data_IF_386706226745
#
_entry.id   IF_386706226745
#
_cell.length_a   1.000
_cell.length_b   1.000
_cell.length_c   1.000
_cell.angle_alpha   90.00
_cell.angle_beta   90.00
_cell.angle_gamma   90.00
#
_symmetry.space_group_name_H-M   'P 1'
#
loop_
_entity.id
_entity.type
_entity.pdbx_description
1 polymer ?
#
# COMPACT_ATOMS: atom_id res chain seq x y z
N UNK A 1 64.37 10.16 -44.41
CA UNK A 1 63.52 11.11 -43.01
C UNK A 1 62.30 10.69 -43.03
N UNK A 2 61.51 10.20 -43.95
CA UNK A 2 60.14 9.89 -44.02
C UNK A 2 59.45 8.32 -43.24
N UNK A 3 60.97 7.65 -43.02
CA UNK A 3 60.55 5.60 -42.88
C UNK A 3 61.42 6.01 -41.23
N UNK A 4 61.80 7.52 -40.75
CA UNK A 4 61.82 7.54 -38.94
C UNK A 4 60.52 7.56 -38.50
N UNK A 5 59.90 8.78 -39.08
CA UNK A 5 58.44 9.35 -38.74
C UNK A 5 57.49 8.63 -38.43
N UNK A 6 57.04 7.56 -39.35
CA UNK A 6 56.11 6.17 -39.38
C UNK A 6 56.43 5.23 -38.26
N UNK A 7 58.32 4.72 -38.17
CA UNK A 7 58.51 4.25 -36.81
C UNK A 7 57.88 4.72 -35.00
N UNK A 8 58.05 5.83 -35.23
CA UNK A 8 57.36 6.74 -33.66
C UNK A 8 55.82 6.60 -34.12
N UNK A 9 55.34 7.14 -34.89
CA UNK A 9 53.73 6.89 -35.06
C UNK A 9 53.22 5.31 -34.75
N UNK A 10 53.54 4.23 -35.05
CA UNK A 10 53.52 3.08 -34.74
C UNK A 10 53.92 3.18 -33.08
N UNK A 11 54.79 3.17 -32.86
CA UNK A 11 55.02 3.21 -31.04
C UNK A 11 54.24 4.25 -30.55
N UNK A 12 54.00 4.68 -30.82
CA UNK A 12 52.99 5.56 -30.10
C UNK A 12 51.40 4.80 -29.99
N UNK A 13 51.24 4.69 -31.04
CA UNK A 13 49.88 3.67 -31.37
C UNK A 13 50.03 2.54 -30.59
N UNK A 14 51.08 1.55 -30.29
CA UNK A 14 51.23 0.25 -29.58
C UNK A 14 50.98 0.81 -28.19
N UNK A 15 51.68 1.93 -27.52
CA UNK A 15 52.06 2.20 -26.21
C UNK A 15 50.36 2.50 -25.88
N UNK A 16 49.67 3.68 -26.85
CA UNK A 16 48.06 3.81 -26.35
C UNK A 16 47.39 2.62 -26.27
N UNK A 17 47.69 1.36 -26.70
CA UNK A 17 46.89 0.28 -27.09
C UNK A 17 46.89 -0.44 -25.94
N UNK A 18 48.76 -0.69 -25.36
CA UNK A 18 49.05 -0.99 -23.99
C UNK A 18 48.37 -0.34 -23.11
N UNK A 19 48.26 1.02 -23.20
CA UNK A 19 47.54 1.63 -22.06
C UNK A 19 46.01 1.46 -22.27
N UNK A 20 45.26 1.06 -22.93
CA UNK A 20 44.02 1.00 -22.87
C UNK A 20 43.57 -0.36 -22.27
N UNK A 21 44.56 -1.18 -22.87
CA UNK A 21 44.63 -2.70 -22.58
C UNK A 21 44.24 -3.19 -21.25
N UNK A 22 45.60 -2.16 -20.56
CA UNK A 22 45.72 -2.08 -19.06
C UNK A 22 44.39 -2.03 -17.80
N UNK A 23 43.89 -0.37 -19.06
CA UNK A 23 42.56 -0.55 -18.29
C UNK A 23 41.71 -1.27 -17.83
N UNK A 24 41.22 -2.31 -19.23
CA UNK A 24 40.30 -3.00 -19.31
C UNK A 24 40.66 -3.84 -18.62
N UNK A 25 42.14 -4.46 -18.32
CA UNK A 25 42.56 -5.88 -17.16
C UNK A 25 42.04 -5.07 -15.75
N UNK A 26 42.37 -4.06 -15.65
CA UNK A 26 42.11 -3.65 -14.29
C UNK A 26 40.61 -3.42 -13.79
N UNK A 27 39.79 -2.95 -15.20
CA UNK A 27 37.94 -2.85 -14.92
C UNK A 27 37.80 -3.84 -14.58
N UNK A 28 38.75 -5.26 -15.51
CA UNK A 28 37.96 -6.68 -14.98
C UNK A 28 38.17 -6.83 -13.63
N UNK A 29 39.56 -6.98 -13.16
CA UNK A 29 40.00 -7.50 -11.91
C UNK A 29 38.88 -6.46 -10.75
N UNK A 30 38.57 -5.29 -10.72
CA UNK A 30 37.92 -4.45 -9.95
C UNK A 30 36.23 -5.50 -10.06
N UNK A 31 35.56 -5.56 -11.02
CA UNK A 31 34.85 -5.84 -11.36
C UNK A 31 34.93 -7.59 -10.91
N UNK A 32 35.21 -8.52 -10.96
CA UNK A 32 35.92 -9.98 -10.19
C UNK A 32 35.97 -9.73 -9.20
N UNK A 33 36.42 -8.79 -8.41
CA UNK A 33 37.13 -8.72 -6.77
C UNK A 33 35.53 -8.47 -6.09
N UNK A 34 34.96 -7.00 -6.69
CA UNK A 34 33.72 -6.51 -6.15
C UNK A 34 32.62 -8.36 -6.10
N UNK A 35 32.33 -9.00 -7.56
CA UNK A 35 31.31 -9.83 -7.58
C UNK A 35 32.17 -10.86 -6.67
N UNK A 36 33.54 -11.25 -6.06
CA UNK A 36 33.83 -12.71 -5.33
C UNK A 36 33.05 -11.53 -3.91
N UNK A 37 33.13 -10.65 -3.57
CA UNK A 37 32.95 -9.87 -2.24
C UNK A 37 31.31 -10.24 -1.99
N UNK A 38 30.77 -9.77 -3.22
CA UNK A 38 29.14 -10.02 -3.44
C UNK A 38 28.68 -11.69 -2.81
N UNK A 39 29.52 -12.30 -3.51
CA UNK A 39 29.04 -13.67 -3.50
C UNK A 39 29.19 -14.29 -2.54
N UNK A 40 30.84 -13.74 -1.49
CA UNK A 40 31.03 -14.80 -0.45
C UNK A 40 30.09 -14.21 0.98
N UNK A 41 29.49 -12.63 0.56
CA UNK A 41 28.82 -12.39 1.74
C UNK A 41 27.05 -13.09 1.03
N UNK A 42 26.70 -13.09 0.17
CA UNK A 42 25.30 -13.87 -0.66
C UNK A 42 25.52 -15.48 -0.07
N UNK A 43 26.46 -16.25 -0.21
CA UNK A 43 26.86 -17.57 0.38
C UNK A 43 26.80 -17.34 1.88
N UNK A 44 27.23 -16.96 2.74
CA UNK A 44 27.30 -16.70 3.59
C UNK A 44 25.90 -16.36 4.64
N UNK A 45 24.84 -15.43 4.31
CA UNK A 45 23.59 -14.83 4.55
C UNK A 45 22.60 -16.09 4.21
N UNK A 46 23.31 -16.98 2.90
CA UNK A 46 22.05 -18.26 2.40
C UNK A 46 22.59 -19.09 3.92
N UNK A 47 23.82 -19.99 4.21
CA UNK A 47 23.85 -20.48 4.60
C UNK A 47 23.17 -20.48 6.35
N UNK A 48 23.48 -18.93 6.47
CA UNK A 48 23.02 -18.41 7.63
C UNK A 48 21.36 -18.32 7.93
N UNK A 49 21.01 -18.16 6.91
CA UNK A 49 19.15 -18.02 6.77
C UNK A 49 19.15 -19.51 6.78
N UNK A 50 19.92 -20.87 6.34
CA UNK A 50 19.26 -22.25 6.22
C UNK A 50 18.96 -22.45 8.03
N UNK A 51 20.61 -21.92 8.78
CA UNK A 51 20.53 -22.38 10.75
C UNK A 51 19.71 -21.52 10.63
N UNK A 52 19.14 -20.03 10.57
CA UNK A 52 17.81 -19.91 10.94
C UNK A 52 16.84 -19.95 11.12
N UNK A 53 16.23 -20.66 9.49
CA UNK A 53 14.83 -20.87 9.27
C UNK A 53 14.76 -22.68 9.99
N UNK A 54 15.84 -23.17 10.26
CA UNK A 54 16.10 -24.11 10.91
C UNK A 54 15.51 -24.39 12.54
N UNK A 55 16.30 -23.06 13.48
CA UNK A 55 15.69 -23.00 14.42
C UNK A 55 14.42 -22.42 14.71
N UNK A 56 14.24 -21.40 13.73
CA UNK A 56 12.63 -20.78 13.83
C UNK A 56 11.57 -21.92 13.41
N UNK A 57 11.80 -22.87 12.65
CA UNK A 57 10.79 -24.17 12.41
C UNK A 57 10.75 -25.23 13.40
N UNK A 58 12.16 -25.55 13.88
CA UNK A 58 12.26 -26.50 15.61
C UNK A 58 11.06 -25.60 16.60
N UNK A 59 11.34 -24.22 16.33
CA UNK A 59 10.69 -23.96 17.96
C UNK A 59 9.01 -23.52 17.75
N UNK A 60 8.65 -23.56 16.30
CA UNK A 60 6.91 -23.73 16.03
C UNK A 60 6.55 -24.94 16.09
N UNK A 61 7.45 -25.57 15.48
CA UNK A 61 6.76 -27.51 15.16
C UNK A 61 7.22 -28.31 16.44
N UNK A 62 8.23 -28.09 17.74
CA UNK A 62 8.15 -29.00 18.64
C UNK A 62 8.41 -27.93 19.61
N UNK A 63 8.02 -28.99 21.11
CA UNK A 63 7.86 -28.16 22.63
C UNK A 63 9.02 -28.24 22.98
N UNK A 64 9.25 -27.47 24.13
CA UNK A 64 10.56 -27.36 25.02
C UNK A 64 11.05 -28.21 25.34
N UNK A 65 12.33 -29.31 24.97
CA UNK A 65 12.68 -30.16 25.49
C UNK A 65 12.82 -31.79 24.50
N UNK A 66 12.12 -31.18 23.49
CA UNK A 66 12.59 -32.30 22.43
C UNK A 66 13.37 -32.53 21.43
N UNK A 67 14.16 -31.33 21.44
CA UNK A 67 15.64 -31.35 20.54
C UNK A 67 16.47 -31.22 20.99
N UNK A 68 17.86 -32.19 20.60
CA UNK A 68 19.04 -32.19 20.83
C UNK A 68 19.81 -30.37 20.56
N UNK A 69 21.02 -29.82 21.36
CA UNK A 69 21.02 -28.49 20.95
C UNK A 69 21.40 -28.55 19.84
N UNK A 70 21.04 -27.10 19.03
CA UNK A 70 21.73 -26.80 17.95
C UNK A 70 22.82 -26.53 18.09
N UNK A 71 24.25 -27.10 17.91
CA UNK A 71 25.60 -26.87 17.82
C UNK A 71 25.91 -25.54 17.05
N UNK A 72 25.24 -25.55 15.74
CA UNK A 72 25.02 -24.66 14.53
C UNK A 72 24.76 -23.42 14.92
N UNK A 73 23.18 -22.80 15.44
CA UNK A 73 23.26 -21.98 16.02
C UNK A 73 23.66 -21.29 16.54
N UNK A 74 24.47 -22.21 17.96
CA UNK A 74 24.80 -21.33 19.38
C UNK A 74 26.44 -21.05 18.90
N UNK A 75 26.74 -21.37 18.00
CA UNK A 75 28.43 -21.06 17.75
C UNK A 75 27.92 -19.84 16.77
N UNK A 76 26.91 -19.08 16.27
CA UNK A 76 26.62 -17.93 15.75
C UNK A 76 25.99 -16.96 16.49
N UNK A 77 25.57 -16.93 17.21
CA UNK A 77 24.07 -16.15 17.81
C UNK A 77 25.10 -14.81 18.64
N UNK A 78 26.29 -14.75 18.85
CA UNK A 78 26.90 -13.69 19.68
C UNK A 78 27.18 -12.82 18.29
N UNK A 79 27.21 -13.41 16.72
CA UNK A 79 28.11 -13.07 15.97
C UNK A 79 26.78 -11.53 15.52
N UNK A 80 27.25 -10.18 15.34
CA UNK A 80 26.53 -8.87 15.20
C UNK A 80 25.93 -9.06 13.80
N UNK A 81 26.12 -9.65 12.98
CA UNK A 81 25.92 -10.00 11.39
C UNK A 81 25.04 -10.87 11.59
N UNK A 82 24.87 -12.02 12.00
CA UNK A 82 24.43 -13.10 12.37
C UNK A 82 22.87 -12.82 13.02
N UNK A 83 23.30 -11.89 14.10
CA UNK A 83 21.88 -11.64 14.75
C UNK A 83 20.66 -10.26 14.19
N UNK A 84 21.51 -9.55 13.34
CA UNK A 84 20.97 -8.29 12.12
C UNK A 84 19.89 -9.46 11.55
N UNK A 85 20.82 -10.58 11.06
CA UNK A 85 20.06 -11.42 10.07
C UNK A 85 18.78 -12.02 10.23
N UNK A 86 18.89 -13.05 11.72
CA UNK A 86 18.56 -13.47 12.70
C UNK A 86 17.29 -12.23 12.99
N UNK A 87 17.35 -11.09 13.54
CA UNK A 87 16.10 -10.50 13.59
C UNK A 87 15.17 -9.81 12.60
N UNK A 88 16.05 -9.65 11.57
CA UNK A 88 15.27 -9.35 10.50
C UNK A 88 14.14 -10.78 9.51
N UNK A 89 14.57 -11.74 9.83
CA UNK A 89 14.19 -12.87 8.86
C UNK A 89 13.15 -13.13 10.89
N UNK A 90 13.14 -13.31 11.72
CA UNK A 90 12.10 -13.14 12.58
C UNK A 90 10.95 -12.09 12.23
N UNK A 91 11.15 -10.51 12.05
CA UNK A 91 10.22 -9.67 11.29
C UNK A 91 9.61 -9.84 10.15
N UNK A 92 10.29 -11.05 8.90
CA UNK A 92 9.92 -11.34 7.71
C UNK A 92 8.97 -12.69 8.42
N UNK A 93 8.83 -13.20 9.58
CA UNK A 93 8.22 -14.58 9.28
C UNK A 93 7.03 -14.16 10.35
N UNK A 94 7.21 -13.11 11.27
CA UNK A 94 5.96 -12.62 11.99
C UNK A 94 4.66 -12.56 11.20
N UNK A 95 4.83 -11.83 10.27
CA UNK A 95 3.61 -11.33 9.25
C UNK A 95 2.84 -12.51 8.51
N UNK A 96 3.69 -14.01 8.56
CA UNK A 96 3.42 -14.80 8.21
C UNK A 96 2.22 -16.04 8.99
N UNK A 97 2.58 -15.90 10.59
CA UNK A 97 2.44 -17.01 11.47
C UNK A 97 1.11 -15.92 12.01
N UNK A 98 0.07 -16.27 12.92
CA UNK A 98 -0.93 -15.64 13.84
C UNK A 98 -0.79 -17.10 14.94
N UNK A 99 -1.57 -16.58 15.85
CA UNK A 99 -1.74 -17.04 17.76
C UNK A 99 -0.11 -17.90 18.18
N UNK A 100 -0.27 -19.17 18.37
CA UNK A 100 0.48 -19.93 18.81
C UNK A 100 2.11 -19.69 18.69
N UNK A 101 2.08 -19.79 16.91
CA UNK A 101 3.39 -19.56 16.13
C UNK A 101 3.87 -18.18 16.14
N UNK A 102 3.23 -17.29 16.25
CA UNK A 102 3.51 -15.94 16.02
C UNK A 102 4.03 -15.64 17.92
N UNK A 103 3.51 -16.08 18.85
CA UNK A 103 4.40 -15.80 20.21
C UNK A 103 5.63 -16.66 20.34
N UNK A 104 5.51 -17.74 19.76
CA UNK A 104 6.79 -18.74 19.45
C UNK A 104 7.41 -18.06 18.83
N UNK A 105 7.61 -16.98 18.12
CA UNK A 105 8.48 -15.65 17.41
C UNK A 105 9.31 -14.96 18.29
N UNK A 106 8.16 -14.16 19.02
CA UNK A 106 8.22 -12.99 19.80
C UNK A 106 8.67 -13.81 20.90
N UNK A 107 9.44 -14.97 21.83
CA UNK A 107 9.69 -15.56 23.04
C UNK A 107 11.04 -15.81 22.05
N UNK A 108 11.49 -16.17 20.62
CA UNK A 108 12.72 -16.06 20.25
C UNK A 108 13.48 -14.85 20.18
N UNK A 109 12.45 -13.86 19.71
CA UNK A 109 13.40 -12.54 19.80
C UNK A 109 13.73 -11.80 20.81
N UNK A 110 12.85 -12.15 22.25
CA UNK A 110 13.09 -12.11 23.61
C UNK A 110 13.99 -12.55 24.24
N UNK A 111 14.35 -14.25 24.19
CA UNK A 111 15.32 -15.18 24.59
C UNK A 111 16.63 -14.99 24.60
N UNK A 112 17.02 -14.21 22.78
CA UNK A 112 18.20 -13.85 22.25
C UNK A 112 18.34 -12.28 22.11
N UNK A 113 17.91 -11.63 23.20
CA UNK A 113 17.39 -10.06 23.60
C UNK A 113 17.85 -9.17 21.85
N UNK A 114 16.81 -9.40 21.33
CA UNK A 114 17.33 -8.94 19.79
C UNK A 114 16.82 -7.58 19.72
N UNK A 115 15.99 -7.29 20.59
CA UNK A 115 15.33 -5.95 20.93
C UNK A 115 17.06 -5.00 20.98
N UNK A 116 17.81 -5.22 21.49
CA UNK A 116 19.28 -4.70 21.73
C UNK A 116 19.74 -3.95 20.13
N UNK A 117 19.89 -4.76 19.41
CA UNK A 117 20.36 -4.80 18.21
C UNK A 117 19.61 -4.38 17.36
N UNK A 118 18.08 -4.22 17.17
CA UNK A 118 17.05 -2.54 17.32
C UNK A 118 16.91 -1.48 17.60
N UNK A 119 17.37 -1.29 19.18
CA UNK A 119 17.33 -0.17 19.38
C UNK A 119 19.04 0.35 19.26
N UNK A 120 20.01 -0.11 19.10
CA UNK A 120 21.25 0.32 18.33
C UNK A 120 20.98 0.96 16.81
N UNK A 121 20.06 0.39 16.12
CA UNK A 121 19.90 1.27 14.86
C UNK A 121 18.94 2.23 14.90
N UNK A 122 17.84 2.59 16.34
CA UNK A 122 17.75 3.76 16.41
C UNK A 122 19.38 5.21 16.62
N UNK A 123 19.89 4.48 17.04
CA UNK A 123 21.07 5.28 16.92
C UNK A 123 21.99 5.99 16.21
N UNK A 124 21.81 5.49 14.94
CA UNK A 124 22.73 5.58 13.93
C UNK A 124 22.23 6.97 13.10
N UNK A 125 23.05 7.42 12.38
CA UNK A 125 23.06 8.69 11.43
C UNK A 125 21.98 8.17 10.10
N UNK A 126 22.41 7.10 9.50
CA UNK A 126 21.73 6.94 8.33
C UNK A 126 20.16 6.99 8.18
N UNK A 127 19.11 7.44 7.76
CA UNK A 127 17.89 7.29 7.60
C UNK A 127 17.25 5.86 7.72
N UNK A 128 17.59 5.25 6.73
CA UNK A 128 17.46 3.67 6.23
C UNK A 128 17.52 2.85 7.47
N UNK A 129 18.54 3.19 8.52
CA UNK A 129 19.17 2.08 9.33
C UNK A 129 17.63 2.37 10.29
N UNK A 130 18.16 3.52 10.93
CA UNK A 130 17.11 4.42 12.04
C UNK A 130 15.36 3.93 11.44
N UNK A 131 14.79 4.00 10.29
CA UNK A 131 13.84 3.46 9.78
C UNK A 131 13.80 1.77 9.84
N UNK A 132 14.46 1.39 9.49
CA UNK A 132 14.75 0.09 9.74
C UNK A 132 14.49 -0.57 11.16
N UNK A 133 15.06 -0.06 12.26
CA UNK A 133 14.90 -0.12 13.69
C UNK A 133 13.61 0.00 13.78
N UNK A 134 12.54 1.27 13.63
CA UNK A 134 11.92 1.39 14.33
C UNK A 134 10.74 0.44 13.58
N UNK A 135 10.67 0.11 12.28
CA UNK A 135 10.32 -1.14 11.54
C UNK A 135 10.03 -2.35 12.81
N UNK A 136 11.49 -2.89 12.99
CA UNK A 136 11.82 -4.02 13.91
C UNK A 136 11.35 -3.84 14.82
N UNK A 137 11.59 -2.74 15.68
CA UNK A 137 10.57 -2.83 17.30
C UNK A 137 10.02 -2.66 17.06
N UNK A 138 8.84 -2.28 16.20
CA UNK A 138 6.99 -2.07 15.89
C UNK A 138 6.81 -3.88 15.47
N UNK A 139 7.43 -4.23 14.70
CA UNK A 139 6.63 -5.79 14.30
C UNK A 139 6.75 -6.59 15.33
N UNK A 140 7.62 -6.10 16.12
CA UNK A 140 8.22 -7.05 17.57
C UNK A 140 7.09 -6.83 18.76
N UNK A 141 6.65 -5.55 18.65
CA UNK A 141 6.12 -5.02 19.37
C UNK A 141 6.26 -4.39 21.35
N UNK A 142 7.79 -3.62 20.81
CA UNK A 142 8.62 -3.30 21.59
C UNK A 142 7.95 -2.29 22.49
N UNK A 143 7.15 -2.21 23.31
CA UNK A 143 6.62 -0.72 23.88
C UNK A 143 7.45 0.31 24.26
N UNK A 144 8.37 0.04 25.21
CA UNK A 144 9.57 0.19 25.68
C UNK A 144 10.73 1.29 24.43
N UNK A 145 9.99 0.72 23.31
CA UNK A 145 10.70 1.84 22.17
C UNK A 145 10.08 3.07 21.84
N UNK A 146 8.75 3.33 22.23
CA UNK A 146 7.73 4.06 22.45
C UNK A 146 8.28 5.87 22.63
N UNK A 147 8.89 6.25 23.51
CA UNK A 147 9.79 7.42 24.19
C UNK A 147 11.05 7.69 22.42
N UNK A 148 11.61 6.58 22.62
CA UNK A 148 12.39 6.94 21.10
C UNK A 148 11.74 7.06 20.13
N UNK A 149 10.76 6.31 19.88
CA UNK A 149 10.22 6.34 18.44
C UNK A 149 9.71 7.67 18.06
N UNK A 150 8.95 8.24 19.51
CA UNK A 150 7.79 9.68 19.44
C UNK A 150 8.93 10.72 19.18
N UNK A 151 10.14 10.85 19.48
CA UNK A 151 11.35 11.71 19.00
C UNK A 151 11.39 11.76 17.14
N UNK A 152 11.02 10.69 16.67
CA UNK A 152 11.24 10.71 15.14
C UNK A 152 10.22 11.43 14.76
N UNK A 153 9.01 11.84 15.01
CA UNK A 153 7.83 12.16 14.81
C UNK A 153 7.99 13.91 13.88
N UNK A 154 9.19 14.61 14.51
CA UNK A 154 9.84 15.50 13.17
C UNK A 154 11.18 15.73 12.79
N UNK A 155 11.78 14.10 12.76
CA UNK A 155 12.45 13.90 11.65
C UNK A 155 12.81 14.10 10.42
N UNK A 156 13.88 15.07 9.23
CA UNK A 156 13.89 15.50 8.57
C UNK A 156 13.79 14.33 7.19
N UNK A 157 14.07 12.95 7.42
CA UNK A 157 13.61 11.98 6.50
C UNK A 157 12.00 11.72 6.37
N UNK A 158 12.13 12.10 5.34
CA UNK A 158 10.23 11.10 5.36
C UNK A 158 10.38 9.59 5.26
N UNK A 159 11.15 9.02 5.13
CA UNK A 159 11.30 7.23 5.63
C UNK A 159 11.18 7.00 7.03
N UNK A 160 11.65 8.28 7.94
CA UNK A 160 12.15 7.88 9.14
C UNK A 160 10.87 8.23 10.03
N UNK A 161 10.19 9.43 9.55
CA UNK A 161 9.23 10.10 10.11
C UNK A 161 7.66 9.66 9.49
N UNK A 162 7.77 8.71 8.52
CA UNK A 162 6.68 7.50 8.16
C UNK A 162 6.83 6.42 8.85
N UNK A 163 7.90 5.95 9.26
CA UNK A 163 7.98 4.48 9.93
C UNK A 163 7.69 4.99 11.43
N UNK A 164 7.96 6.02 11.77
CA UNK A 164 7.79 6.82 13.28
C UNK A 164 6.14 6.71 13.62
N UNK A 165 5.18 7.00 12.50
CA UNK A 165 3.82 7.51 12.18
C UNK A 165 3.18 6.39 12.19
N UNK A 166 3.60 5.55 11.43
CA UNK A 166 3.05 3.86 11.52
C UNK A 166 3.23 3.21 12.66
N UNK A 167 4.10 3.38 13.48
CA UNK A 167 4.76 3.04 14.86
C UNK A 167 3.83 3.71 15.65
N UNK A 168 3.61 4.71 16.10
CA UNK A 168 2.38 5.50 16.88
C UNK A 168 1.03 5.15 16.51
N UNK A 169 0.71 4.58 15.44
CA UNK A 169 -0.34 3.73 14.99
C UNK A 169 -0.31 2.77 15.21
N UNK A 170 0.34 1.52 15.10
CA UNK A 170 0.16 0.68 15.42
C UNK A 170 0.17 -0.34 17.43
N UNK A 171 0.71 0.96 17.73
CA UNK A 171 0.68 0.99 19.42
C UNK A 171 0.24 1.38 20.06
N UNK A 172 -0.96 2.73 19.59
CA UNK A 172 -1.93 3.22 20.23
C UNK A 172 -3.10 3.56 19.71
N UNK A 173 -2.78 2.74 17.99
CA UNK A 173 -4.30 2.44 17.59
C UNK A 173 -4.84 3.79 16.98
N UNK A 174 -6.28 4.45 17.04
CA UNK A 174 -6.70 5.46 16.57
C UNK A 174 -5.98 6.63 17.32
N UNK A 175 -5.59 6.80 18.66
CA UNK A 175 -5.38 7.97 19.23
C UNK A 175 -3.59 8.43 17.85
N UNK A 176 -2.85 7.05 17.65
CA UNK A 176 -1.66 7.27 17.04
C UNK A 176 -1.72 8.03 15.69
N UNK A 177 -3.22 8.68 15.24
CA UNK A 177 -3.63 9.21 14.04
C UNK A 177 -3.48 10.81 14.70
N UNK A 178 -3.04 11.34 15.43
CA UNK A 178 -3.73 12.17 16.05
C UNK A 178 -2.36 13.12 15.15
N UNK A 179 -1.32 13.02 14.51
CA UNK A 179 -0.66 13.70 13.07
C UNK A 179 -1.29 14.09 12.01
N UNK A 180 -2.40 13.51 11.76
CA UNK A 180 -3.05 13.91 10.75
C UNK A 180 -4.00 15.65 11.33
N UNK A 181 -3.97 16.04 11.85
CA UNK A 181 -4.54 17.15 12.59
C UNK A 181 -3.54 18.37 11.92
N UNK A 182 -2.43 18.22 11.43
CA UNK A 182 -1.23 19.04 11.93
C UNK A 182 -0.34 18.49 10.49
N UNK A 183 -0.82 17.70 9.49
CA UNK A 183 0.21 17.18 8.12
C UNK A 183 -0.28 17.74 7.20
N UNK A 184 0.46 18.85 6.76
CA UNK A 184 0.47 19.85 5.34
C UNK A 184 0.92 18.72 4.12
N UNK A 185 1.89 17.08 4.08
CA UNK A 185 2.40 16.51 3.35
C UNK A 185 1.48 15.61 2.89
N UNK A 186 0.69 15.58 1.00
CA UNK A 186 0.29 14.19 0.97
C UNK A 186 0.64 12.90 1.66
N UNK A 187 -0.03 12.07 2.52
CA UNK A 187 -0.04 10.36 2.48
C UNK A 187 -0.15 9.92 1.13
N UNK A 188 0.71 8.77 0.84
CA UNK A 188 0.87 8.08 0.01
C UNK A 188 -0.35 6.81 0.49
N UNK A 189 -1.03 6.05 -1.06
CA UNK A 189 -1.39 5.48 -0.97
C UNK A 189 -1.24 4.04 0.15
N UNK A 190 0.06 3.50 0.22
CA UNK A 190 0.66 2.46 0.38
C UNK A 190 0.78 2.90 2.14
N UNK A 191 1.14 4.02 2.47
CA UNK A 191 1.24 4.31 3.76
C UNK A 191 -0.51 4.51 4.37
N UNK A 192 -1.21 5.18 3.58
CA UNK A 192 -2.98 5.15 4.16
C UNK A 192 -3.49 3.17 4.76
N UNK A 193 -3.03 2.71 3.55
CA UNK A 193 -3.21 1.15 3.61
C UNK A 193 -2.71 0.47 4.80
N UNK A 194 -1.37 1.19 5.11
CA UNK A 194 -0.74 0.38 6.54
C UNK A 194 -1.62 0.95 7.84
N UNK A 195 -1.44 2.12 7.67
CA UNK A 195 -2.31 2.82 8.75
C UNK A 195 -3.68 2.30 8.96
N UNK A 196 -4.58 2.51 7.73
CA UNK A 196 -5.56 1.52 7.81
C UNK A 196 -5.84 0.62 8.44
N UNK A 197 -5.10 -0.51 8.29
CA UNK A 197 -4.62 -1.91 8.41
C UNK A 197 -4.78 -2.16 10.14
N UNK A 198 -3.62 -1.57 10.63
CA UNK A 198 -3.05 -0.95 11.87
C UNK A 198 -4.47 -0.61 12.90
N UNK A 199 -5.38 0.03 12.46
CA UNK A 199 -6.71 0.63 13.07
C UNK A 199 -7.56 -0.90 13.57
N UNK A 200 -7.78 -1.29 14.93
CA UNK A 200 -8.52 -2.32 14.66
C UNK A 200 -9.90 -1.51 15.60
N UNK A 201 -10.11 -0.62 15.95
CA UNK A 201 -11.33 0.02 16.24
C UNK A 201 -11.42 1.49 16.92
N UNK A 202 -12.37 2.16 16.84
CA UNK A 202 -12.31 3.76 17.28
C UNK A 202 -12.97 4.12 18.54
N UNK A 203 -12.77 4.88 19.00
CA UNK A 203 -12.81 5.35 20.55
C UNK A 203 -14.12 6.12 20.31
N UNK A 204 -15.33 5.95 21.32
CA UNK A 204 -16.88 6.61 21.43
C UNK A 204 -16.94 7.81 21.03
N UNK A 205 -15.44 8.77 21.39
CA UNK A 205 -15.36 9.92 21.27
C UNK A 205 -14.73 10.56 19.92
N UNK A 206 -14.73 9.54 19.26
CA UNK A 206 -14.04 9.90 17.64
C UNK A 206 -15.10 10.88 16.59
N UNK A 207 -15.70 11.25 16.93
CA UNK A 207 -16.96 12.16 16.06
C UNK A 207 -16.25 13.88 15.98
N UNK A 208 -15.92 14.58 16.54
CA UNK A 208 -15.32 15.79 16.23
C UNK A 208 -14.06 15.46 15.64
N UNK A 209 -13.76 14.32 16.52
CA UNK A 209 -11.88 14.32 15.37
C UNK A 209 -12.33 13.91 13.80
N UNK A 210 -12.90 13.09 13.52
CA UNK A 210 -13.28 12.25 12.04
C UNK A 210 -14.04 13.60 11.27
N UNK A 211 -14.30 14.68 12.03
CA UNK A 211 -15.72 15.76 10.96
C UNK A 211 -13.90 16.99 11.01
N UNK A 212 -13.24 16.98 11.76
CA UNK A 212 -12.44 17.87 11.79
C UNK A 212 -11.40 17.40 10.19
N UNK A 213 -10.93 15.75 10.28
CA UNK A 213 -10.15 15.69 9.54
C UNK A 213 -11.11 15.60 7.78
N UNK A 214 -12.00 15.50 7.77
CA UNK A 214 -13.08 15.39 6.70
C UNK A 214 -12.72 16.94 6.23
N UNK A 215 -13.00 17.51 6.97
CA UNK A 215 -12.73 19.09 6.46
C UNK A 215 -11.51 19.84 6.03
N UNK A 216 -10.82 18.94 6.24
CA UNK A 216 -8.60 19.31 6.03
C UNK A 216 -8.75 19.33 5.03
N UNK A 217 -7.45 20.98 4.98
CA UNK A 217 -6.89 20.86 3.70
C UNK A 217 -6.54 19.97 2.86
N UNK A 218 -6.26 18.85 3.64
CA UNK A 218 -4.85 18.38 2.60
C UNK A 218 -6.10 16.63 2.20
N UNK A 219 -6.14 16.80 1.18
CA UNK A 219 -7.27 15.72 -0.23
C UNK A 219 -6.60 14.48 0.58
N UNK A 220 -5.58 14.01 1.23
CA UNK A 220 -5.36 12.55 1.14
C UNK A 220 -5.47 12.35 2.79
N UNK A 221 -5.70 13.49 3.60
CA UNK A 221 -6.25 13.28 4.98
C UNK A 221 -7.89 13.31 5.10
N UNK A 222 -9.19 13.87 4.28
CA UNK A 222 -10.12 13.24 3.55
C UNK A 222 -10.32 12.33 2.98
N UNK A 223 -9.66 11.90 1.72
CA UNK A 223 -9.74 10.64 2.00
C UNK A 223 -9.41 9.55 2.67
N UNK A 224 -8.13 9.61 3.57
CA UNK A 224 -8.12 8.20 4.25
C UNK A 224 -8.91 8.64 5.66
N UNK A 225 -9.70 9.36 5.94
CA UNK A 225 -11.13 9.50 6.65
C UNK A 225 -11.95 9.21 6.05
N UNK A 226 -12.71 8.97 4.85
CA UNK A 226 -13.55 8.49 4.18
C UNK A 226 -13.17 7.03 4.17
N UNK A 227 -11.96 6.10 4.12
CA UNK A 227 -11.63 5.03 4.38
C UNK A 227 -12.18 4.42 5.35
N UNK A 228 -11.44 5.15 6.66
CA UNK A 228 -11.99 5.20 8.34
C UNK A 228 -13.24 4.51 8.70
N UNK A 229 -14.42 5.91 7.58
CA UNK A 229 -15.77 5.84 8.01
C UNK A 229 -16.09 4.55 7.33
N UNK A 230 -15.75 3.91 6.06
CA UNK A 230 -16.41 2.72 4.96
C UNK A 230 -15.69 1.67 6.35
N UNK A 231 -14.17 1.11 6.79
CA UNK A 231 -14.11 0.40 7.54
C UNK A 231 -14.99 -0.20 8.62
N UNK A 232 -15.51 1.03 9.11
CA UNK A 232 -16.06 1.21 10.64
C UNK A 232 -17.61 1.18 10.53
N UNK A 233 -18.00 1.56 9.01
CA UNK A 233 -19.43 1.72 9.25
C UNK A 233 -20.07 2.56 9.79
N UNK A 234 -19.33 3.79 9.79
CA UNK A 234 -19.60 5.21 10.70
C UNK A 234 -20.69 5.76 9.77
N UNK A 235 -22.22 5.38 10.13
CA UNK A 235 -23.07 6.06 9.54
C UNK A 235 -23.99 7.45 9.44
N UNK A 236 -23.68 7.67 11.17
CA UNK A 236 -23.40 8.76 11.58
C UNK A 236 -23.16 10.12 10.41
N UNK A 237 -21.53 9.86 10.08
CA UNK A 237 -21.23 10.68 9.90
C UNK A 237 -21.79 10.99 8.09
N UNK A 238 -22.62 10.31 7.54
CA UNK A 238 -23.15 10.22 6.14
C UNK A 238 -23.48 11.83 5.17
N UNK A 239 -24.08 12.85 6.16
CA UNK A 239 -24.42 13.54 6.12
C UNK A 239 -23.32 14.85 5.48
N UNK A 240 -22.14 14.33 6.33
CA UNK A 240 -20.55 15.04 6.02
C UNK A 240 -20.37 14.45 4.63
N UNK A 241 -20.61 13.25 4.24
CA UNK A 241 -20.12 12.64 3.02
C UNK A 241 -20.82 13.14 2.25
N UNK A 242 -22.01 13.05 1.90
CA UNK A 242 -22.63 13.69 1.01
C UNK A 242 -22.24 15.22 0.98
N UNK A 243 -21.58 15.70 1.24
CA UNK A 243 -21.26 17.36 1.10
C UNK A 243 -19.85 17.37 1.06
N UNK A 244 -19.33 16.95 0.85
CA UNK A 244 -18.21 16.37 0.23
C UNK A 244 -18.38 16.56 -1.77
N UNK A 245 -19.30 15.88 -2.20
CA UNK A 245 -19.69 15.81 -3.48
C UNK A 245 -19.58 17.34 -4.00
N UNK A 246 -19.54 18.15 -3.29
CA UNK A 246 -19.64 19.66 -3.35
C UNK A 246 -17.62 19.88 -3.35
N UNK A 247 -16.56 18.95 -2.79
CA UNK A 247 -15.52 19.65 -2.54
C UNK A 247 -14.72 19.95 -3.81
N UNK A 248 -13.23 20.80 -3.83
CA UNK A 248 -13.12 21.27 -5.28
C UNK A 248 -12.05 20.00 -5.56
N UNK A 249 -11.78 18.97 -4.76
CA UNK A 249 -11.05 17.83 -5.75
C UNK A 249 -11.91 16.87 -6.31
N UNK A 250 -11.95 16.44 -7.22
CA UNK A 250 -12.36 15.68 -8.19
C UNK A 250 -12.13 14.18 -7.46
N UNK A 251 -11.00 14.00 -6.99
CA UNK A 251 -10.42 12.26 -6.29
C UNK A 251 -11.58 12.56 -4.78
N UNK A 252 -11.32 12.95 -4.15
CA UNK A 252 -11.94 13.48 -2.92
C UNK A 252 -13.65 13.05 -2.75
N UNK A 253 -14.46 13.71 -4.15
CA UNK A 253 -15.77 13.22 -4.67
C UNK A 253 -15.79 12.02 -5.15
N UNK A 254 -14.85 11.17 -5.79
CA UNK A 254 -15.02 9.81 -5.97
C UNK A 254 -15.16 8.99 -5.05
N UNK A 255 -13.56 9.37 -4.26
CA UNK A 255 -14.23 8.45 -2.33
C UNK A 255 -15.15 9.05 -1.65
N UNK A 256 -15.83 9.65 -1.75
CA UNK A 256 -16.89 10.15 -0.90
C UNK A 256 -18.47 9.53 -1.88
N UNK A 257 -18.00 9.61 -3.54
CA UNK A 257 -19.63 8.39 -4.12
C UNK A 257 -19.20 7.04 -3.29
N UNK A 258 -17.84 6.54 -3.28
CA UNK A 258 -17.41 5.20 -2.71
C UNK A 258 -17.55 5.06 -1.43
N UNK A 259 -17.73 6.00 -0.52
CA UNK A 259 -17.96 5.99 0.66
C UNK A 259 -19.75 6.01 1.08
N UNK A 260 -20.56 6.78 0.46
CA UNK A 260 -21.94 6.75 0.37
C UNK A 260 -22.27 5.34 0.00
N UNK A 261 -21.96 4.66 -0.96
CA UNK A 261 -21.66 3.56 -1.60
C UNK A 261 -21.77 2.28 0.23
N UNK A 262 -20.72 2.50 0.59
CA UNK A 262 -20.12 1.89 1.81
C UNK A 262 -21.43 1.54 2.78
N UNK A 263 -21.84 3.11 3.26
CA UNK A 263 -22.51 3.79 4.21
C UNK A 263 -23.99 4.35 4.10
N UNK A 264 -24.93 3.13 3.38
CA UNK A 264 -25.69 3.45 2.51
C UNK A 264 -27.25 3.61 3.26
N UNK A 265 -28.02 4.49 2.83
CA UNK A 265 -29.56 4.22 3.55
C UNK A 265 -30.34 4.69 2.25
N UNK A 266 -31.70 4.81 2.91
CA UNK A 266 -32.71 4.51 2.12
C UNK A 266 -32.68 6.09 1.05
N UNK A 267 -32.19 7.22 1.34
CA UNK A 267 -31.92 8.37 0.45
C UNK A 267 -30.97 8.38 -0.72
N UNK A 268 -30.30 7.48 -0.42
CA UNK A 268 -28.49 7.65 -1.03
C UNK A 268 -28.99 7.79 -2.69
N UNK A 269 -29.83 6.89 -3.32
CA UNK A 269 -29.62 6.63 -4.49
C UNK A 269 -30.43 7.70 -5.34
N UNK A 270 -31.42 8.37 -4.09
CA UNK A 270 -31.95 9.78 -4.59
C UNK A 270 -31.20 10.63 -4.63
N UNK A 271 -30.22 11.16 -3.89
CA UNK A 271 -29.60 12.15 -3.59
C UNK A 271 -28.36 12.18 -4.29
N UNK A 272 -27.50 11.00 -4.99
CA UNK A 272 -26.96 11.01 -5.94
C UNK A 272 -27.78 11.22 -7.04
N UNK A 273 -28.76 11.08 -7.63
CA UNK A 273 -29.10 11.35 -8.64
C UNK A 273 -29.89 12.86 -8.97
N UNK A 274 -30.12 13.18 -7.98
CA UNK A 274 -30.21 14.76 -8.00
C UNK A 274 -28.63 15.68 -8.04
N UNK A 275 -27.50 15.00 -7.61
CA UNK A 275 -26.71 15.80 -7.94
C UNK A 275 -26.24 15.60 -9.26
N UNK A 276 -25.67 14.37 -9.56
CA UNK A 276 -25.18 14.15 -10.66
C UNK A 276 -24.92 14.98 -11.98
N UNK A 277 -25.88 15.74 -12.54
CA UNK A 277 -25.99 16.91 -13.42
C UNK A 277 -24.84 18.01 -13.27
N UNK A 278 -24.49 18.12 -11.70
CA UNK A 278 -23.84 19.26 -11.49
C UNK A 278 -21.94 18.52 -10.77
N UNK A 279 -22.12 17.38 -11.11
CA UNK A 279 -20.89 16.69 -11.01
C UNK A 279 -19.55 17.01 -11.87
N UNK A 280 -18.33 16.53 -11.94
CA UNK A 280 -17.71 16.26 -13.02
C UNK A 280 -17.78 15.07 -13.54
N UNK A 281 -17.63 14.94 -15.14
CA UNK A 281 -17.42 13.65 -15.06
C UNK A 281 -17.06 12.61 -14.79
N UNK A 282 -15.97 12.13 -14.47
CA UNK A 282 -15.44 10.94 -13.55
C UNK A 282 -16.01 11.03 -12.26
N UNK A 283 -16.79 11.54 -11.72
CA UNK A 283 -17.38 11.38 -10.74
C UNK A 283 -18.87 11.08 -11.26
N UNK A 284 -19.62 11.58 -12.52
CA UNK A 284 -20.76 10.99 -12.73
C UNK A 284 -20.76 9.28 -12.93
N UNK A 285 -19.29 8.63 -13.92
CA UNK A 285 -19.31 7.35 -14.14
C UNK A 285 -19.55 6.83 -12.86
N UNK A 286 -18.69 7.35 -11.57
CA UNK A 286 -18.70 6.40 -10.30
C UNK A 286 -20.23 6.56 -9.63
N UNK A 287 -20.95 7.49 -9.98
CA UNK A 287 -22.61 6.99 -9.39
C UNK A 287 -22.86 6.44 -10.37
N UNK A 288 -22.81 5.60 -11.58
CA UNK A 288 -23.79 4.93 -12.55
C UNK A 288 -23.17 3.96 -11.93
N UNK A 289 -21.84 3.63 -11.20
CA UNK A 289 -21.28 2.35 -10.99
C UNK A 289 -21.81 2.05 -9.96
N UNK A 290 -21.72 2.98 -8.86
CA UNK A 290 -22.83 2.56 -7.34
C UNK A 290 -24.17 2.41 -7.32
N UNK A 291 -24.79 3.21 -8.35
CA UNK A 291 -26.17 2.39 -9.06
C UNK A 291 -26.42 0.96 -9.46
N UNK A 292 -25.32 0.83 -10.15
CA UNK A 292 -25.47 -0.51 -10.59
C UNK A 292 -24.93 -1.69 -9.23
N UNK A 293 -24.15 -1.17 -8.26
CA UNK A 293 -24.28 -2.27 -7.28
C UNK A 293 -25.14 -2.08 -6.10
N UNK A 294 -25.97 -1.15 -6.12
CA UNK A 294 -27.04 -1.07 -5.15
C UNK A 294 -28.47 -1.56 -5.78
N UNK A 295 -28.47 -1.55 -6.97
CA UNK A 295 -29.66 -2.04 -7.86
C UNK A 295 -31.03 -1.63 -7.04
N UNK A 296 -31.07 -0.45 -7.02
CA UNK A 296 -32.39 0.19 -6.89
C UNK A 296 -33.50 0.72 -7.29
N UNK A 297 -34.34 0.40 -7.29
CA UNK A 297 -35.17 0.60 -8.55
C UNK A 297 -35.80 1.72 -9.29
N UNK A 298 -35.87 2.93 -8.02
CA UNK A 298 -36.22 4.21 -8.46
C UNK A 298 -34.96 5.02 -8.98
N UNK A 299 -33.82 4.26 -9.22
CA UNK A 299 -32.83 4.86 -10.73
C UNK A 299 -33.07 4.16 -11.92
N UNK A 300 -34.11 3.66 -12.18
CA UNK A 300 -34.73 3.14 -13.39
C UNK A 300 -34.70 3.97 -14.45
N UNK A 301 -35.74 4.70 -14.41
CA UNK A 301 -36.28 6.46 -14.95
C UNK A 301 -35.02 6.51 -15.12
N UNK A 302 -34.21 6.98 -14.46
CA UNK A 302 -33.03 8.33 -14.38
C UNK A 302 -31.94 7.32 -15.62
N UNK A 303 -31.77 5.95 -15.48
CA UNK A 303 -30.72 5.26 -16.12
C UNK A 303 -31.47 4.97 -17.34
N UNK A 304 -32.62 4.72 -17.98
CA UNK A 304 -33.25 4.78 -18.79
C UNK A 304 -32.89 6.20 -19.71
N UNK A 305 -32.94 7.27 -19.07
CA UNK A 305 -32.66 8.27 -20.16
C UNK A 305 -31.37 8.59 -20.17
N UNK A 306 -30.16 7.98 -19.15
CA UNK A 306 -29.29 8.59 -19.84
C UNK A 306 -28.46 7.30 -20.66
N UNK A 307 -29.22 6.40 -20.67
CA UNK A 307 -28.54 5.70 -21.88
C UNK A 307 -29.10 5.83 -23.59
N UNK A 308 -30.05 7.01 -23.29
CA UNK A 308 -30.88 7.03 -24.37
C UNK A 308 -30.29 8.58 -25.31
N UNK A 309 -30.75 9.73 -24.38
CA UNK A 309 -29.97 10.73 -24.28
C UNK A 309 -29.05 11.56 -23.83
N UNK A 310 -28.04 10.62 -23.26
CA UNK A 310 -26.47 11.31 -23.05
C UNK A 310 -25.73 10.83 -24.21
N UNK A 311 -25.06 11.98 -24.30
CA UNK A 311 -24.13 11.84 -25.76
C UNK A 311 -22.24 11.23 -25.44
N UNK A 312 -22.52 10.76 -24.50
CA UNK A 312 -21.02 10.24 -24.05
C UNK A 312 -21.37 8.89 -23.55
N UNK A 313 -20.36 8.29 -25.06
CA UNK A 313 -21.02 6.39 -24.91
C UNK A 313 -20.14 5.81 -23.88
N UNK A 314 -19.53 6.21 -22.67
CA UNK A 314 -19.33 5.84 -21.12
C UNK A 314 -20.54 5.74 -20.97
N UNK A 315 -21.18 6.89 -20.77
CA UNK A 315 -22.10 7.11 -19.84
C UNK A 315 -23.54 6.20 -19.86
N UNK A 316 -23.60 5.73 -21.28
CA UNK A 316 -24.66 5.01 -21.87
C UNK A 316 -24.12 3.57 -21.76
N UNK A 317 -22.92 2.89 -21.83
CA UNK A 317 -22.69 2.39 -21.28
C UNK A 317 -22.95 1.34 -19.65
N UNK A 318 -22.42 2.17 -18.25
CA UNK A 318 -22.25 2.33 -17.81
C UNK A 318 -23.82 2.25 -17.10
N UNK A 319 -25.02 2.46 -18.01
CA UNK A 319 -26.58 3.37 -18.00
C UNK A 319 -26.86 1.80 -18.01
N UNK A 320 -26.72 0.77 -19.77
CA UNK A 320 -27.10 -0.27 -19.65
C UNK A 320 -26.41 -1.28 -19.17
N UNK A 321 -25.43 -1.22 -18.27
CA UNK A 321 -24.96 -2.71 -17.71
C UNK A 321 -25.53 -2.32 -16.06
N UNK A 322 -26.05 -1.13 -15.74
CA UNK A 322 -27.00 -0.68 -14.46
C UNK A 322 -28.04 -1.34 -14.56
N UNK A 323 -28.76 -0.75 -15.99
CA UNK A 323 -30.21 -1.04 -16.18
C UNK A 323 -30.74 -2.91 -16.22
N UNK A 324 -29.57 -3.40 -16.81
CA UNK A 324 -28.99 -4.85 -17.02
C UNK A 324 -29.35 -6.02 -15.33
N UNK A 325 -28.67 -4.75 -14.78
CA UNK A 325 -28.04 -5.34 -13.35
C UNK A 325 -30.00 -5.12 -12.59
N UNK A 326 -30.48 -4.40 -12.54
CA UNK A 326 -31.62 -4.21 -12.09
C UNK A 326 -32.90 -5.00 -12.69
N UNK A 327 -32.36 -5.50 -13.65
CA UNK A 327 -33.76 -6.48 -14.04
C UNK A 327 -34.47 -6.06 -15.69
N UNK A 328 -33.68 -4.97 -16.18
CA UNK A 328 -34.44 -4.40 -17.10
C UNK A 328 -34.49 -4.78 -18.56
N UNK A 329 -34.23 -6.27 -18.34
CA UNK A 329 -33.39 -6.94 -20.35
C UNK A 329 -34.28 -6.53 -21.32
N UNK A 330 -35.96 -6.65 -20.93
CA UNK A 330 -36.79 -6.24 -21.80
C UNK A 330 -37.08 -4.90 -22.32
N UNK A 331 -36.45 -4.12 -21.47
CA UNK A 331 -36.26 -2.30 -21.77
C UNK A 331 -35.15 -2.44 -22.47
N UNK A 332 -34.16 -3.09 -22.26
CA UNK A 332 -32.86 -3.21 -23.24
C UNK A 332 -33.57 -3.42 -24.82
N UNK A 333 -33.90 -4.61 -25.06
CA UNK A 333 -34.08 -5.49 -25.96
C UNK A 333 -35.18 -4.55 -26.86
N UNK A 334 -36.17 -4.32 -26.42
CA UNK A 334 -36.74 -2.88 -27.16
C UNK A 334 -36.24 -1.71 -27.63
N UNK A 335 -34.85 -1.48 -26.79
CA UNK A 335 -34.08 -0.30 -27.49
C UNK A 335 -33.72 -0.96 -28.30
N UNK A 336 -32.72 -1.86 -28.59
CA UNK A 336 -31.88 -2.53 -29.39
C UNK A 336 -32.71 -2.57 -30.37
N UNK A 337 -33.61 -3.11 -30.41
CA UNK A 337 -34.52 -3.40 -32.02
C UNK A 337 -35.43 -2.13 -32.29
N UNK A 338 -35.62 -0.75 -31.73
CA UNK A 338 -36.36 0.57 -32.53
C UNK A 338 -35.07 0.79 -33.65
N UNK A 339 -36.08 0.93 -34.91
CA UNK A 339 -35.57 1.97 -35.66
C UNK A 339 -34.79 2.95 -35.47
N UNK A 340 -35.06 4.26 -34.45
CA UNK A 340 -34.48 5.26 -34.57
C UNK A 340 -33.57 4.93 -33.73
N UNK A 341 -32.73 4.04 -32.57
CA UNK A 341 -31.45 3.89 -32.03
C UNK A 341 -30.46 3.90 -33.04
N UNK A 342 -29.44 4.29 -32.97
CA UNK A 342 -27.91 4.91 -33.50
C UNK A 342 -27.33 3.05 -33.39
N UNK A 343 -26.75 2.78 -34.46
CA UNK A 343 -25.74 1.60 -34.36
C UNK A 343 -25.00 1.68 -33.29
N UNK A 344 -24.02 2.77 -32.39
CA UNK A 344 -23.21 2.42 -31.72
C UNK A 344 -24.50 2.31 -30.20
N UNK A 345 -25.49 2.66 -29.56
CA UNK A 345 -26.10 2.12 -28.97
C UNK A 345 -26.54 0.98 -29.06
N UNK A 346 -26.93 0.62 -30.27
CA UNK A 346 -27.39 -1.20 -30.48
C UNK A 346 -26.49 -2.08 -30.09
N UNK A 347 -25.39 -1.54 -30.52
CA UNK A 347 -23.56 -2.06 -29.83
C UNK A 347 -23.59 -1.99 -28.48
N UNK A 348 -23.69 -0.98 -27.60
CA UNK A 348 -23.62 -0.65 -26.34
C UNK A 348 -24.67 -1.94 -25.52
N UNK A 349 -25.72 -1.45 -25.84
CA UNK A 349 -26.68 -2.50 -25.38
C UNK A 349 -26.39 -3.88 -25.04
N UNK A 350 -26.11 -4.21 -26.60
CA UNK A 350 -25.82 -5.81 -27.06
C UNK A 350 -24.64 -6.39 -26.10
N UNK A 351 -23.32 -5.51 -25.90
CA UNK A 351 -22.27 -6.30 -25.07
C UNK A 351 -23.32 -6.50 -23.96
N UNK A 352 -23.83 -5.24 -23.02
CA UNK A 352 -24.54 -5.31 -21.52
C UNK A 352 -24.95 -6.23 -21.45
N UNK A 353 -25.91 -6.99 -22.59
CA UNK A 353 -26.83 -8.08 -22.56
C UNK A 353 -26.28 -9.46 -22.66
N UNK A 354 -24.47 -9.14 -23.19
CA UNK A 354 -23.60 -10.42 -23.30
C UNK A 354 -23.01 -11.04 -22.37
N UNK A 355 -22.49 -9.80 -21.66
CA UNK A 355 -21.64 -9.75 -20.50
C UNK A 355 -21.83 -10.78 -19.69
N UNK A 356 -22.70 -12.10 -19.58
CA UNK A 356 -23.11 -12.85 -18.47
C UNK A 356 -23.45 -14.32 -19.30
N UNK A 357 -22.92 -14.60 -20.56
CA UNK A 357 -22.88 -15.85 -21.35
C UNK A 357 -21.79 -16.89 -20.55
N UNK A 358 -20.79 -16.02 -20.11
CA UNK A 358 -19.63 -16.57 -19.62
C UNK A 358 -19.43 -16.22 -17.97
#
# INVERSE_FOLDING_TARGET
MLLLTNSNSIHYLFLVFLGMLSLVVLLIIVVLIYSFYQYKESVRVSQWSGIINEKVTETIVYDEGEIAPNNSFAAFSDYPLFRNLFLKKLVETDNKFSGAAQNKIKDLFNDYNLQNEAFKKLNQKQPYLIAGGIQELTAMNVEAALPKISSFLTHPSVQVYQEAQYAMVSFKGFEGLHFLDTISTKISEWQQLRLLISITDIPADYDDTLKNWLESSNDTVVIFTLRLLKKFQLLSLYPMVMNLLNHPSVEVRIQAVKALQSLENSSTITELTDIYPHQPFEVQLEILRVMRVLKEQCCAGFLQQQLVENPFSAVKIYAAEALFSLGHHDYLVQVANDKASSEQLVQIIKHALQEKIC
#
